data_IF_408851532801
#
_entry.id   IF_408851532801
#
_cell.length_a   1.000
_cell.length_b   1.000
_cell.length_c   1.000
_cell.angle_alpha   90.00
_cell.angle_beta   90.00
_cell.angle_gamma   90.00
#
_symmetry.space_group_name_H-M   'P 1'
#
loop_
_entity.id
_entity.type
_entity.pdbx_description
1 polymer ?
#
# COMPACT_ATOMS: atom_id res chain seq x y z
N UNK A 1 -24.97 -37.14 11.21
CA UNK A 1 -24.63 -37.82 10.27
C UNK A 1 -22.97 -37.26 9.88
N UNK A 2 -22.07 -36.97 10.66
CA UNK A 2 -20.91 -36.83 10.14
C UNK A 2 -20.06 -37.54 8.79
N UNK A 3 -20.02 -36.86 8.25
CA UNK A 3 -19.17 -37.55 6.80
C UNK A 3 -17.51 -37.89 7.47
N UNK A 4 -17.49 -39.39 7.59
CA UNK A 4 -16.18 -39.70 7.81
C UNK A 4 -15.47 -39.10 6.30
N UNK A 5 -14.64 -38.65 6.09
CA UNK A 5 -13.68 -38.58 4.94
C UNK A 5 -12.67 -39.80 4.86
N UNK A 6 -12.55 -40.05 4.16
CA UNK A 6 -11.80 -41.46 3.81
C UNK A 6 -10.48 -41.19 3.45
N UNK A 7 -9.29 -41.49 4.01
CA UNK A 7 -7.54 -41.62 4.04
C UNK A 7 -7.50 -41.00 2.38
N UNK A 8 -8.32 -41.71 1.35
CA UNK A 8 -7.79 -40.93 0.07
C UNK A 8 -8.72 -39.31 0.22
N UNK A 9 -9.19 -38.74 0.61
CA UNK A 9 -9.44 -37.22 0.78
C UNK A 9 -8.59 -36.57 1.66
N UNK A 10 -7.63 -36.82 2.21
CA UNK A 10 -6.31 -35.63 2.97
C UNK A 10 -5.31 -35.15 1.53
N UNK A 11 -6.25 -34.11 1.50
CA UNK A 11 -5.17 -33.02 0.48
C UNK A 11 -3.99 -32.49 1.03
N UNK A 12 -3.02 -32.25 0.96
CA UNK A 12 -2.01 -32.10 1.91
C UNK A 12 -2.30 -30.78 1.72
N UNK A 13 -1.47 -29.61 2.99
CA UNK A 13 -2.27 -28.55 2.57
C UNK A 13 -1.71 -27.14 1.63
N UNK A 14 -0.13 -27.88 1.04
CA UNK A 14 0.53 -27.71 0.13
C UNK A 14 -0.87 -28.18 -1.45
N UNK A 15 -1.01 -29.41 -1.85
CA UNK A 15 -1.43 -29.18 -2.43
C UNK A 15 -3.06 -28.60 -2.91
N UNK A 16 -3.66 -28.20 -1.67
CA UNK A 16 -4.89 -27.42 -1.12
C UNK A 16 -4.21 -25.50 -1.83
N UNK A 17 -3.21 -25.08 -1.21
CA UNK A 17 -2.42 -24.05 -1.61
C UNK A 17 -2.02 -24.03 -3.29
N UNK A 18 -1.81 -25.29 -3.65
CA UNK A 18 -1.50 -25.06 -5.09
C UNK A 18 -2.65 -24.72 -6.22
N UNK A 19 -3.60 -25.61 -5.55
CA UNK A 19 -5.17 -25.79 -6.10
C UNK A 19 -5.43 -24.29 -5.84
N UNK A 20 -5.85 -23.32 -4.77
CA UNK A 20 -6.08 -22.29 -4.70
C UNK A 20 -4.99 -20.83 -5.40
N UNK A 21 -3.73 -21.44 -5.50
CA UNK A 21 -3.41 -20.21 -6.08
C UNK A 21 -3.37 -20.23 -7.93
N UNK A 22 -3.55 -20.90 -9.12
CA UNK A 22 -4.31 -21.02 -9.74
C UNK A 22 -5.66 -20.36 -9.56
N UNK A 23 -6.76 -20.28 -9.05
CA UNK A 23 -7.75 -19.50 -9.08
C UNK A 23 -7.34 -18.00 -8.48
N UNK A 24 -6.46 -17.67 -7.43
CA UNK A 24 -5.99 -16.45 -7.18
C UNK A 24 -5.36 -15.37 -8.26
N UNK A 25 -4.46 -16.13 -9.16
CA UNK A 25 -4.00 -15.46 -10.84
C UNK A 25 -5.28 -14.84 -11.58
N UNK A 26 -5.98 -15.60 -11.63
CA UNK A 26 -7.54 -15.52 -12.44
C UNK A 26 -8.04 -14.15 -11.94
N UNK A 27 -8.27 -14.21 -10.73
CA UNK A 27 -9.10 -12.92 -10.05
C UNK A 27 -8.34 -11.60 -9.70
N UNK A 28 -6.74 -12.09 -9.57
CA UNK A 28 -6.13 -10.85 -10.41
C UNK A 28 -6.10 -9.97 -11.37
N UNK A 29 -6.20 -10.83 -12.67
CA UNK A 29 -6.05 -10.46 -13.53
C UNK A 29 -7.34 -9.43 -13.92
N UNK A 30 -8.57 -10.22 -12.96
CA UNK A 30 -9.73 -10.05 -13.30
C UNK A 30 -9.80 -8.39 -12.70
N UNK A 31 -9.42 -8.31 -11.53
CA UNK A 31 -9.78 -6.61 -10.80
C UNK A 31 -8.19 -6.30 -11.50
N UNK A 32 -7.02 -6.54 -12.07
CA UNK A 32 -6.47 -5.06 -12.99
C UNK A 32 -6.97 -5.09 -14.40
N UNK A 33 -7.67 -6.07 -15.09
CA UNK A 33 -8.65 -5.81 -16.11
C UNK A 33 -9.84 -4.66 -15.81
N UNK A 34 -10.60 -4.76 -14.69
CA UNK A 34 -11.57 -3.75 -13.66
C UNK A 34 -10.71 -2.05 -13.83
N UNK A 35 -9.74 -2.90 -12.99
CA UNK A 35 -9.17 -1.09 -12.46
C UNK A 35 -8.47 -0.41 -14.05
N UNK A 36 -7.97 -1.18 -15.19
CA UNK A 36 -7.67 -0.31 -16.19
C UNK A 36 -9.01 0.35 -16.91
N UNK A 37 -10.13 -0.51 -16.84
CA UNK A 37 -11.70 -0.32 -17.78
C UNK A 37 -11.97 1.16 -16.62
N UNK A 38 -12.04 1.01 -15.45
CA UNK A 38 -12.19 1.83 -14.90
C UNK A 38 -11.42 3.22 -14.64
N UNK A 39 -9.98 3.10 -14.86
CA UNK A 39 -9.01 3.69 -15.20
C UNK A 39 -9.52 5.18 -16.03
N UNK A 40 -10.05 4.17 -17.59
CA UNK A 40 -10.54 5.49 -18.53
C UNK A 40 -10.86 6.45 -18.25
N UNK A 41 -12.32 6.48 -18.05
CA UNK A 41 -13.50 7.67 -17.17
C UNK A 41 -12.69 8.26 -16.38
N UNK A 42 -11.83 8.09 -15.91
CA UNK A 42 -10.80 8.85 -14.79
C UNK A 42 -9.87 9.59 -15.63
N UNK A 43 -8.99 9.13 -16.48
CA UNK A 43 -8.16 10.05 -16.93
C UNK A 43 -9.25 10.33 -18.15
N UNK A 44 -10.02 10.41 -18.93
CA UNK A 44 -10.67 11.59 -19.50
C UNK A 44 -11.08 12.71 -18.54
N UNK A 45 -11.84 12.14 -17.56
CA UNK A 45 -11.82 14.01 -16.67
C UNK A 45 -10.54 14.48 -16.06
N UNK A 46 -9.67 13.92 -15.57
CA UNK A 46 -8.24 14.58 -15.28
C UNK A 46 -7.57 15.30 -16.17
N UNK A 47 -7.29 14.76 -17.13
CA UNK A 47 -6.61 15.52 -18.60
C UNK A 47 -7.24 16.46 -19.14
N UNK A 48 -8.09 17.23 -19.25
CA UNK A 48 -8.60 18.31 -19.39
C UNK A 48 -8.71 19.62 -18.07
N UNK A 49 -8.67 18.91 -17.08
CA UNK A 49 -9.01 19.77 -15.74
C UNK A 49 -6.80 19.67 -15.65
N UNK A 50 -6.23 18.83 -15.83
CA UNK A 50 -4.46 18.97 -16.10
C UNK A 50 -4.17 20.02 -16.70
N UNK A 51 -4.58 20.07 -18.35
CA UNK A 51 -4.44 21.01 -18.84
C UNK A 51 -5.05 22.36 -18.98
N UNK A 52 -6.48 22.61 -18.08
CA UNK A 52 -7.10 23.97 -17.49
C UNK A 52 -5.82 24.39 -16.87
N UNK A 53 -5.30 23.87 -15.48
CA UNK A 53 -4.19 24.14 -14.94
C UNK A 53 -2.94 24.37 -15.45
N UNK A 54 -2.75 23.76 -16.03
CA UNK A 54 -1.34 24.21 -17.03
C UNK A 54 -1.56 25.40 -17.61
N UNK A 55 -2.98 25.76 -18.49
CA UNK A 55 -3.05 26.58 -19.22
C UNK A 55 -3.02 28.03 -18.51
N UNK A 56 -3.59 28.08 -17.18
CA UNK A 56 -4.25 29.37 -16.29
C UNK A 56 -2.57 29.65 -15.95
N UNK A 57 -1.72 28.11 -15.35
CA UNK A 57 -0.80 28.73 -14.66
C UNK A 57 0.55 29.74 -16.01
N UNK A 58 0.28 29.53 -17.10
CA UNK A 58 0.94 29.21 -18.31
C UNK A 58 0.84 31.27 -18.33
N UNK A 59 -0.58 31.44 -18.60
CA UNK A 59 -1.22 32.43 -18.82
C UNK A 59 -0.90 33.71 -17.61
N UNK A 60 -0.62 33.03 -16.53
CA UNK A 60 -0.49 33.70 -15.59
C UNK A 60 1.42 34.56 -15.57
N UNK A 61 1.55 33.59 -16.22
CA UNK A 61 3.39 33.45 -16.10
C UNK A 61 3.66 34.65 -17.67
N UNK A 62 2.88 34.29 -18.01
CA UNK A 62 2.89 35.07 -19.63
C UNK A 62 2.86 36.89 -19.21
N UNK A 63 1.78 36.91 -18.38
CA UNK A 63 1.09 38.37 -17.65
C UNK A 63 2.62 38.77 -17.32
N UNK A 64 3.73 38.07 -16.45
CA UNK A 64 4.72 38.66 -16.17
C UNK A 64 6.53 38.98 -17.36
N UNK A 65 5.96 37.18 -17.96
CA UNK A 65 7.30 37.24 -18.36
C UNK A 65 6.43 36.33 -19.81
N UNK A 66 7.09 36.82 -21.17
CA UNK A 66 6.27 36.63 -22.05
C UNK A 66 6.90 35.21 -22.55
N UNK A 67 5.73 34.36 -22.83
CA UNK A 67 6.11 32.95 -23.53
C UNK A 67 6.55 33.09 -24.74
N UNK A 68 7.55 32.04 -24.97
CA UNK A 68 7.50 32.41 -26.74
C UNK A 68 5.95 31.78 -27.59
N UNK A 69 6.28 32.20 -28.57
CA UNK A 69 4.95 31.91 -29.81
C UNK A 69 5.52 30.44 -29.76
N UNK A 70 6.11 29.62 -29.44
CA UNK A 70 6.20 28.41 -30.27
C UNK A 70 5.51 27.48 -28.91
N UNK A 71 5.00 28.10 -27.91
CA UNK A 71 4.67 26.96 -26.76
C UNK A 71 2.70 27.44 -27.09
N UNK A 72 2.40 28.19 -27.13
CA UNK A 72 0.96 28.80 -27.98
C UNK A 72 0.68 28.02 -28.81
N UNK A 73 1.41 27.66 -29.67
CA UNK A 73 1.30 26.98 -31.29
C UNK A 73 1.46 25.45 -30.53
N UNK A 74 2.37 24.90 -30.02
CA UNK A 74 2.19 23.53 -28.97
C UNK A 74 0.86 23.49 -27.91
N UNK A 75 1.17 23.91 -27.71
CA UNK A 75 -0.98 24.29 -26.64
C UNK A 75 -1.95 24.73 -27.77
N UNK A 76 -2.08 24.66 -28.79
CA UNK A 76 -3.30 25.00 -29.77
C UNK A 76 -3.40 23.53 -30.62
N UNK A 77 -2.09 23.08 -30.93
CA UNK A 77 -2.26 21.62 -31.82
C UNK A 77 -2.50 20.65 -30.89
N UNK A 78 -2.28 20.79 -29.47
CA UNK A 78 -2.34 19.40 -28.57
C UNK A 78 -4.11 19.68 -28.50
N UNK A 79 -4.54 20.79 -27.74
CA UNK A 79 -5.99 21.39 -28.04
C UNK A 79 -6.89 20.65 -29.46
N UNK A 80 -6.40 20.89 -30.51
CA UNK A 80 -6.77 20.59 -31.72
C UNK A 80 -7.35 19.11 -31.69
N UNK A 81 -5.64 18.57 -31.64
CA UNK A 81 -6.20 16.85 -31.56
C UNK A 81 -6.91 16.27 -30.51
N UNK A 82 -6.69 17.08 -28.87
CA UNK A 82 -7.59 16.69 -28.45
C UNK A 82 -9.28 16.83 -28.80
N UNK A 83 -9.33 17.84 -29.70
CA UNK A 83 -10.95 17.82 -29.98
C UNK A 83 -11.19 16.68 -31.28
N UNK A 84 -10.42 16.60 -32.01
CA UNK A 84 -10.46 15.42 -32.89
C UNK A 84 -10.94 14.27 -32.30
N UNK A 85 -10.70 13.57 -31.32
CA UNK A 85 -10.53 12.44 -30.63
C UNK A 85 -11.91 13.00 -29.91
N UNK A 86 -12.34 14.40 -29.18
CA UNK A 86 -14.02 13.97 -28.36
C UNK A 86 -14.40 14.29 -29.32
N UNK A 87 -14.72 14.85 -30.49
CA UNK A 87 -15.70 15.00 -31.72
C UNK A 87 -16.12 13.76 -32.26
N UNK A 88 -15.30 12.67 -32.73
CA UNK A 88 -15.13 11.60 -33.44
C UNK A 88 -15.97 11.14 -31.84
N UNK A 89 -15.57 10.73 -30.47
CA UNK A 89 -16.14 9.75 -29.57
C UNK A 89 -17.92 10.57 -29.32
N UNK A 90 -18.13 11.92 -29.09
CA UNK A 90 -19.29 12.70 -28.91
C UNK A 90 -20.16 12.61 -29.98
N UNK A 91 -19.66 13.04 -31.38
CA UNK A 91 -20.68 13.31 -32.39
C UNK A 91 -20.31 12.08 -33.66
N UNK A 92 -19.43 11.38 -33.55
CA UNK A 92 -19.28 10.35 -34.52
C UNK A 92 -18.72 10.76 -35.89
N UNK A 93 -18.38 12.11 -36.03
CA UNK A 93 -17.71 12.81 -36.90
C UNK A 93 -16.41 11.47 -37.47
N UNK A 94 -16.40 11.62 -39.06
CA UNK A 94 -15.44 10.97 -39.78
C UNK A 94 -13.81 11.74 -39.47
N UNK A 95 -13.09 11.16 -39.32
CA UNK A 95 -11.49 11.46 -38.82
C UNK A 95 -10.68 10.61 -39.31
N UNK A 96 -9.21 11.04 -39.88
CA UNK A 96 -8.09 10.41 -40.31
C UNK A 96 -7.91 9.29 -39.31
N UNK A 97 -7.50 8.37 -38.88
CA UNK A 97 -7.11 6.89 -38.36
C UNK A 97 -5.61 7.78 -37.53
N UNK A 98 -4.71 8.07 -38.07
CA UNK A 98 -3.32 8.74 -37.75
C UNK A 98 -3.79 10.08 -36.69
N UNK A 99 -5.12 10.65 -36.70
CA UNK A 99 -5.46 11.84 -35.67
C UNK A 99 -6.14 11.39 -35.17
N UNK A 100 -6.84 10.43 -35.24
CA UNK A 100 -7.91 10.00 -33.94
C UNK A 100 -7.01 9.21 -33.01
N UNK A 101 -5.46 8.03 -33.58
CA UNK A 101 -4.67 7.31 -32.20
C UNK A 101 -4.34 8.75 -31.30
N UNK A 102 -3.56 9.66 -31.91
CA UNK A 102 -2.92 10.92 -31.51
C UNK A 102 -3.87 11.78 -30.57
N UNK A 103 -5.01 11.95 -30.86
CA UNK A 103 -5.95 13.12 -30.14
C UNK A 103 -6.21 12.10 -29.09
N UNK A 104 -6.68 10.15 -29.28
CA UNK A 104 -7.18 9.68 -27.86
C UNK A 104 -5.45 9.48 -27.04
N UNK A 105 -4.67 9.26 -27.52
CA UNK A 105 -3.06 9.32 -27.03
C UNK A 105 -3.21 10.77 -25.76
N UNK A 106 -3.36 12.07 -26.58
CA UNK A 106 -3.52 13.16 -26.10
C UNK A 106 -4.20 13.37 -24.68
N UNK A 107 -5.10 12.75 -25.10
CA UNK A 107 -6.87 12.68 -23.90
C UNK A 107 -6.72 11.54 -23.29
N UNK A 108 -5.39 10.80 -23.25
CA UNK A 108 -5.20 9.75 -22.02
C UNK A 108 -4.25 9.37 -21.61
N UNK A 109 -3.13 10.06 -21.86
CA UNK A 109 -1.76 9.29 -21.19
C UNK A 109 -1.41 10.22 -19.97
N UNK A 110 -1.78 11.82 -20.61
CA UNK A 110 -1.49 12.42 -19.29
C UNK A 110 -1.84 12.60 -17.96
N UNK A 111 -3.40 12.33 -18.15
CA UNK A 111 -4.34 11.63 -17.15
C UNK A 111 -4.19 10.29 -16.31
N UNK A 112 -3.64 9.31 -17.34
CA UNK A 112 -2.86 8.29 -16.62
C UNK A 112 -1.92 8.27 -15.96
N UNK A 113 -0.97 9.08 -16.41
CA UNK A 113 0.67 9.29 -16.11
C UNK A 113 0.25 10.01 -14.80
N UNK A 114 -0.65 10.88 -14.60
CA UNK A 114 -1.24 11.79 -13.29
C UNK A 114 -1.80 10.72 -12.12
N UNK A 115 -2.48 10.32 -12.70
CA UNK A 115 -3.19 9.11 -11.90
C UNK A 115 -2.51 8.11 -10.98
N UNK A 116 -1.32 7.27 -11.99
CA UNK A 116 -0.72 6.61 -11.26
C UNK A 116 0.24 7.16 -10.78
N UNK A 117 0.72 8.44 -11.30
CA UNK A 117 2.03 9.16 -10.04
C UNK A 117 1.22 9.42 -8.99
N UNK A 118 -0.36 9.99 -8.75
CA UNK A 118 -0.65 10.08 -7.79
C UNK A 118 -1.25 9.13 -6.72
N UNK A 119 -1.67 7.75 -7.35
CA UNK A 119 -1.93 6.58 -6.91
C UNK A 119 -0.24 5.96 -6.20
N UNK A 120 0.87 6.36 -6.90
CA UNK A 120 2.03 5.88 -6.05
C UNK A 120 2.40 7.25 -5.01
N UNK A 121 2.38 7.96 -5.03
CA UNK A 121 2.36 9.27 -3.90
C UNK A 121 1.47 8.91 -2.29
N UNK A 122 0.73 8.31 -2.82
CA UNK A 122 -0.53 7.99 -1.91
C UNK A 122 -0.04 6.69 -1.36
N UNK A 123 0.50 5.28 -1.79
CA UNK A 123 1.11 4.61 -1.15
C UNK A 123 2.17 4.61 -0.87
N UNK A 124 3.22 5.71 -1.49
CA UNK A 124 4.61 5.76 -0.75
C UNK A 124 4.10 6.54 0.87
N UNK A 125 2.92 7.49 0.95
CA UNK A 125 2.45 8.32 1.69
C UNK A 125 2.33 7.63 3.02
N UNK A 126 1.22 6.67 2.23
CA UNK A 126 0.06 5.42 3.73
C UNK A 126 1.44 4.76 4.25
N UNK A 127 2.30 3.89 3.31
CA UNK A 127 3.31 2.97 3.56
C UNK A 127 4.08 3.74 4.80
N UNK A 128 4.52 5.03 4.93
CA UNK A 128 5.36 5.60 5.67
C UNK A 128 4.56 5.94 7.17
N UNK A 129 3.02 5.88 7.13
CA UNK A 129 2.46 5.79 7.95
C UNK A 129 1.68 5.08 8.61
N UNK A 130 2.31 3.92 8.08
CA UNK A 130 1.79 2.14 8.69
C UNK A 130 1.82 2.21 10.44
N UNK A 131 3.18 1.96 10.64
CA UNK A 131 3.93 1.93 11.73
C UNK A 131 4.21 2.72 12.57
N UNK A 132 4.85 4.09 12.09
CA UNK A 132 4.14 4.87 13.01
C UNK A 132 2.70 5.64 13.23
N UNK A 133 2.11 5.72 12.49
CA UNK A 133 0.63 6.36 12.49
C UNK A 133 -0.16 5.49 13.91
N UNK A 134 0.41 4.09 13.47
CA UNK A 134 -0.28 2.74 14.47
C UNK A 134 0.76 2.77 15.74
N UNK A 135 1.33 3.19 16.12
CA UNK A 135 2.10 3.49 17.51
C UNK A 135 2.41 4.97 17.61
N UNK A 136 1.88 5.59 17.29
CA UNK A 136 1.29 7.31 18.07
C UNK A 136 -0.01 7.42 17.81
N UNK A 137 -0.92 6.68 17.67
CA UNK A 137 -2.65 6.47 18.04
C UNK A 137 -2.77 5.60 19.47
N UNK A 138 -1.68 4.65 19.34
CA UNK A 138 -1.67 4.19 20.44
C UNK A 138 -0.61 4.55 21.89
N UNK A 139 -0.14 5.81 21.67
CA UNK A 139 0.49 6.53 22.57
C UNK A 139 1.88 5.73 23.13
N UNK A 140 2.40 5.24 22.10
CA UNK A 140 3.49 4.01 22.10
C UNK A 140 4.70 4.91 23.01
N UNK A 141 5.64 4.34 24.36
CA UNK A 141 6.81 5.23 24.22
C UNK A 141 7.69 3.92 24.33
N UNK A 142 9.12 4.67 24.34
CA UNK A 142 10.36 3.35 24.57
C UNK A 142 10.11 3.41 25.75
N UNK A 143 10.45 1.83 26.66
CA UNK A 143 11.21 1.74 27.31
C UNK A 143 12.03 2.46 28.25
N UNK A 144 11.69 2.57 29.41
CA UNK A 144 12.46 3.19 30.67
C UNK A 144 13.89 2.06 30.90
N UNK A 145 15.21 2.73 30.41
CA UNK A 145 15.81 1.61 30.65
C UNK A 145 16.68 1.73 32.55
N UNK A 146 16.21 2.88 33.14
CA UNK A 146 16.12 2.67 35.00
C UNK A 146 15.32 1.95 35.05
N UNK A 147 14.22 1.00 34.90
CA UNK A 147 13.27 0.68 35.33
C UNK A 147 13.67 -1.23 34.83
N UNK A 148 13.68 -2.14 35.87
CA UNK A 148 14.51 -3.60 35.92
C UNK A 148 13.35 -4.37 35.08
N UNK A 149 11.85 -4.37 34.95
CA UNK A 149 11.26 -5.06 34.03
C UNK A 149 11.24 -4.52 32.32
N UNK A 150 11.15 -3.12 32.59
CA UNK A 150 11.21 -2.55 31.10
C UNK A 150 12.69 -2.90 29.98
N UNK A 151 13.96 -2.97 31.02
CA UNK A 151 14.88 -3.48 30.81
C UNK A 151 14.83 -5.39 30.26
N UNK A 152 14.50 -5.88 31.27
CA UNK A 152 14.17 -7.28 30.98
C UNK A 152 13.59 -7.36 29.78
N UNK A 153 12.90 -6.63 29.23
CA UNK A 153 11.72 -7.05 28.33
C UNK A 153 12.49 -6.58 26.76
N UNK A 154 13.21 -5.87 26.67
CA UNK A 154 14.66 -5.57 25.92
C UNK A 154 15.40 -6.57 25.34
N UNK A 155 16.09 -6.68 26.86
CA UNK A 155 16.97 -7.93 26.78
C UNK A 155 16.65 -9.31 25.90
N UNK A 156 15.38 -9.88 26.59
CA UNK A 156 14.38 -10.81 26.29
C UNK A 156 14.07 -10.77 24.45
N UNK A 157 13.66 -9.57 24.42
CA UNK A 157 13.55 -9.46 22.93
C UNK A 157 14.33 -9.64 21.96
N UNK A 158 15.93 -8.94 22.34
CA UNK A 158 17.38 -8.88 21.56
C UNK A 158 17.87 -10.82 21.72
N UNK A 159 17.14 -11.65 22.63
CA UNK A 159 17.96 -13.01 23.34
C UNK A 159 17.17 -13.98 22.02
N UNK A 160 15.75 -13.43 22.07
CA UNK A 160 14.63 -14.15 21.06
C UNK A 160 15.21 -13.69 19.82
N UNK A 161 15.74 -12.52 19.08
CA UNK A 161 15.75 -12.30 17.57
C UNK A 161 17.06 -12.49 17.15
N UNK A 162 17.88 -12.53 18.35
CA UNK A 162 19.20 -13.60 18.31
C UNK A 162 19.24 -15.00 18.16
N UNK A 163 18.39 -15.76 18.35
CA UNK A 163 17.74 -17.48 18.78
C UNK A 163 17.53 -17.22 17.07
N UNK A 164 16.53 -16.24 16.38
CA UNK A 164 15.81 -16.40 15.36
C UNK A 164 16.68 -16.00 13.93
N UNK A 165 17.82 -15.61 14.31
CA UNK A 165 18.34 -14.92 13.26
C UNK A 165 17.88 -13.60 12.51
N UNK A 166 17.05 -13.15 12.93
CA UNK A 166 16.44 -11.80 12.74
C UNK A 166 17.18 -10.82 13.04
N UNK A 167 16.79 -9.65 12.66
CA UNK A 167 17.02 -7.90 12.89
C UNK A 167 16.64 -7.77 14.38
N UNK A 168 16.97 -7.33 15.12
CA UNK A 168 16.01 -6.91 16.68
C UNK A 168 15.42 -5.88 16.75
N UNK A 169 14.30 -6.36 16.56
CA UNK A 169 12.83 -5.68 16.14
C UNK A 169 12.82 -4.37 17.50
N UNK A 170 11.97 -3.25 17.00
CA UNK A 170 12.37 -2.01 18.06
C UNK A 170 10.98 -2.57 19.48
N UNK A 171 11.24 -2.61 20.46
CA UNK A 171 10.35 -2.30 21.33
C UNK A 171 10.04 -1.05 21.98
N UNK A 172 8.52 -1.22 22.06
CA UNK A 172 7.84 -0.12 22.24
C UNK A 172 6.63 -0.46 23.19
N UNK A 173 6.71 0.16 24.67
CA UNK A 173 5.43 0.29 25.60
C UNK A 173 4.18 0.89 25.49
N UNK A 174 2.85 0.40 26.13
CA UNK A 174 1.98 1.47 26.22
C UNK A 174 1.66 0.72 27.47
N UNK A 175 1.04 1.86 27.95
CA UNK A 175 0.35 2.08 29.49
C UNK A 175 -1.26 1.81 29.11
N UNK A 176 -1.77 0.68 29.32
CA UNK A 176 -2.84 0.00 28.85
C UNK A 176 -3.93 -0.60 29.82
N UNK A 177 -4.53 -0.87 30.81
CA UNK A 177 -4.96 -1.51 31.42
C UNK A 177 -5.38 -3.00 31.32
N UNK A 178 -5.60 -3.19 29.40
CA UNK A 178 -5.30 -4.61 29.24
C UNK A 178 -3.90 -5.01 29.12
N UNK A 179 -3.73 -6.53 29.36
CA UNK A 179 -2.41 -7.50 29.04
C UNK A 179 -3.03 -7.87 27.80
N UNK A 180 -1.80 -7.40 26.64
CA UNK A 180 -1.51 -7.66 25.36
C UNK A 180 -0.34 -7.56 24.81
N UNK A 181 0.17 -7.74 24.16
CA UNK A 181 1.66 -7.76 23.14
C UNK A 181 1.58 -8.15 21.46
N UNK A 182 1.64 -7.32 20.50
CA UNK A 182 1.48 -6.79 18.87
C UNK A 182 2.72 -6.55 18.36
N UNK A 183 2.83 -8.00 17.53
CA UNK A 183 4.00 -6.87 16.28
C UNK A 183 3.48 -6.36 14.86
N UNK A 184 3.70 -5.11 14.70
CA UNK A 184 3.89 -4.34 13.85
C UNK A 184 5.01 -3.90 13.00
N UNK A 185 4.46 -4.12 11.70
CA UNK A 185 5.70 -3.92 10.85
C UNK A 185 5.41 -4.28 9.03
N UNK A 186 5.81 -4.13 8.15
CA UNK A 186 6.26 -4.10 6.77
C UNK A 186 6.68 -5.51 7.14
N UNK A 187 7.59 -5.75 7.58
CA UNK A 187 8.71 -6.76 7.18
C UNK A 187 10.03 -6.82 8.65
N UNK A 188 10.26 -7.79 8.71
CA UNK A 188 11.38 -7.82 9.75
C UNK A 188 11.82 -6.68 9.80
N UNK A 189 12.70 -6.28 9.06
CA UNK A 189 13.60 -4.78 9.12
C UNK A 189 12.94 -3.50 9.52
N UNK A 190 11.80 -3.50 9.69
CA UNK A 190 11.06 -2.67 10.19
C UNK A 190 9.88 -3.14 11.30
N UNK A 191 10.39 -4.14 12.09
CA UNK A 191 9.07 -4.98 13.04
C UNK A 191 9.49 -4.00 14.44
N UNK A 192 8.05 -4.05 15.19
CA UNK A 192 8.23 -3.35 16.24
C UNK A 192 7.31 -4.30 16.88
N UNK A 193 7.86 -4.55 18.02
CA UNK A 193 6.85 -5.18 19.51
C UNK A 193 6.20 -4.26 20.33
N UNK A 194 4.94 -4.08 20.63
CA UNK A 194 4.43 -3.34 21.15
C UNK A 194 4.01 -4.38 22.32
N UNK A 195 4.19 -3.71 23.55
CA UNK A 195 4.21 -4.98 24.99
C UNK A 195 3.08 -3.67 25.91
N UNK A 196 1.91 -3.67 26.61
CA UNK A 196 1.30 -3.15 27.33
C UNK A 196 1.78 -3.40 28.66
N UNK A 197 1.77 -2.06 29.18
CA UNK A 197 2.72 -2.53 31.15
C UNK A 197 1.99 -3.33 31.59
N UNK A 198 0.65 -3.78 31.71
CA UNK A 198 -0.29 -4.92 32.65
C UNK A 198 0.48 -6.14 32.18
N UNK A 199 0.65 -6.57 30.39
CA UNK A 199 1.40 -7.85 30.30
C UNK A 199 2.75 -8.21 31.04
N UNK A 200 3.56 -6.65 30.57
CA UNK A 200 4.66 -6.70 31.77
C UNK A 200 4.56 -6.78 33.01
N UNK A 201 3.90 -6.64 33.47
CA UNK A 201 3.70 -6.57 35.01
C UNK A 201 3.37 -7.66 35.51
N UNK A 202 1.71 -8.50 34.74
CA UNK A 202 1.90 -9.56 34.90
C UNK A 202 2.54 -10.90 34.75
N UNK A 203 2.97 -11.00 34.08
CA UNK A 203 4.12 -11.83 33.37
C UNK A 203 5.08 -12.31 34.52
N UNK A 204 5.24 -13.64 34.43
CA UNK A 204 7.40 -13.64 34.88
C UNK A 204 8.27 -13.38 33.52
N UNK A 205 9.41 -13.43 33.66
CA UNK A 205 10.28 -13.79 33.15
C UNK A 205 10.45 -14.54 31.76
N UNK A 206 9.90 -16.01 32.39
CA UNK A 206 9.84 -17.13 31.36
C UNK A 206 8.48 -16.98 30.75
N UNK A 207 7.51 -17.04 31.16
CA UNK A 207 6.25 -16.15 30.73
C UNK A 207 6.47 -15.77 29.53
N UNK A 208 7.09 -14.40 29.63
CA UNK A 208 7.12 -13.46 28.87
C UNK A 208 8.25 -13.88 27.75
N UNK A 209 9.05 -14.65 27.66
CA UNK A 209 10.11 -15.44 26.63
C UNK A 209 9.11 -15.97 25.97
N UNK A 210 8.44 -16.86 26.43
CA UNK A 210 7.20 -17.93 25.82
C UNK A 210 6.28 -16.75 25.17
N UNK A 211 6.13 -15.15 25.33
CA UNK A 211 4.75 -14.54 24.73
C UNK A 211 6.01 -14.33 23.07
N UNK A 212 7.22 -13.59 23.76
CA UNK A 212 8.01 -12.66 22.70
C UNK A 212 8.45 -14.36 21.61
N UNK A 213 8.72 -15.25 21.88
CA UNK A 213 9.52 -16.19 21.17
C UNK A 213 8.36 -16.49 20.12
N UNK A 214 6.68 -16.49 20.14
CA UNK A 214 5.89 -17.01 19.41
C UNK A 214 5.57 -15.47 18.60
N UNK A 215 5.74 -14.45 19.26
CA UNK A 215 5.68 -13.41 18.22
C UNK A 215 7.10 -13.19 16.86
N UNK A 216 8.20 -13.46 17.63
CA UNK A 216 9.51 -13.58 17.02
C UNK A 216 9.40 -14.44 15.59
N UNK A 217 9.06 -15.67 16.44
CA UNK A 217 8.82 -16.56 14.95
C UNK A 217 8.04 -16.22 13.86
N UNK A 218 7.04 -15.44 14.48
CA UNK A 218 6.01 -14.51 13.84
C UNK A 218 6.32 -13.83 12.26
N UNK A 219 7.14 -13.02 13.48
CA UNK A 219 8.24 -11.98 12.28
C UNK A 219 9.02 -13.05 11.38
N UNK A 220 10.05 -13.92 12.01
CA UNK A 220 10.59 -14.63 11.01
C UNK A 220 10.46 -15.33 10.12
N UNK A 221 8.93 -15.94 10.28
CA UNK A 221 8.32 -16.83 9.43
C UNK A 221 7.50 -15.39 8.20
N UNK A 222 7.55 -14.79 8.46
CA UNK A 222 7.41 -13.48 7.09
C UNK A 222 5.69 -13.06 7.28
N UNK A 223 5.42 -13.52 8.61
CA UNK A 223 3.61 -13.30 9.25
C UNK A 223 3.48 -11.85 8.76
N UNK A 224 4.33 -11.02 8.91
CA UNK A 224 3.96 -9.48 9.17
C UNK A 224 3.78 -9.03 7.78
N UNK A 225 5.04 -9.61 6.70
CA UNK A 225 4.43 -9.21 5.14
C UNK A 225 3.83 -9.64 4.28
N UNK A 226 2.88 -10.62 5.30
CA UNK A 226 1.77 -11.11 4.58
C UNK A 226 0.47 -10.42 5.11
N UNK A 227 0.34 -9.90 6.87
CA UNK A 227 -1.02 -9.44 7.29
C UNK A 227 -1.04 -8.09 6.56
N UNK A 228 0.12 -7.53 6.43
CA UNK A 228 0.45 -5.98 5.62
C UNK A 228 0.03 -5.88 4.07
N UNK A 229 -0.14 -7.21 3.51
CA UNK A 229 -0.14 -7.11 1.77
C UNK A 229 -1.43 -7.60 1.88
N UNK A 230 -2.38 -7.69 2.91
CA UNK A 230 -3.96 -8.48 3.10
C UNK A 230 -4.59 -7.21 3.42
N UNK A 231 -3.98 -5.70 4.15
CA UNK A 231 -4.41 -5.43 4.89
C UNK A 231 -4.24 -3.73 3.15
N UNK A 232 -2.98 -4.26 2.76
CA UNK A 232 -3.17 -3.05 1.69
C UNK A 232 -4.27 -3.37 0.44
N UNK A 233 -4.25 -4.46 0.12
CA UNK A 233 -5.47 -5.27 -0.51
C UNK A 233 -6.75 -4.61 -0.48
N UNK A 234 -7.01 -5.21 1.47
CA UNK A 234 -8.46 -4.68 1.72
C UNK A 234 -8.77 -3.03 1.43
N UNK A 235 -7.36 -2.10 2.13
CA UNK A 235 -7.75 -0.28 2.32
C UNK A 235 -7.74 -0.08 0.30
N UNK A 236 -7.63 -1.18 -0.35
CA UNK A 236 -7.47 -0.01 -1.62
C UNK A 236 -8.66 -0.81 -2.66
N UNK A 237 -9.35 -2.27 -1.76
CA UNK A 237 -10.25 -2.40 -3.08
C UNK A 237 -11.82 -2.28 -2.34
N UNK A 238 -11.49 -2.00 -0.85
CA UNK A 238 -13.12 -1.73 -0.24
C UNK A 238 -13.24 -0.16 -0.35
#
# INVERSE_FOLDING_TARGET
MGQRYLPRDRESFLDAQRRNRRATWRISVLCVVAAVIMGIPLALIITPLLYAVVLIGADIINYFSPLPQDFWQLASEFARFGKVALNWLLQHQAADPGTLVIGLAVMLLPGILLSVALWLAVDVLFRRSGVGGALLALNAREPNQNQLKELQLVDVVQEMAIAAGIPPPTVMLIDSGGANAAAIGSCAADARIVVSRRLLDDLSRDELEGVLAHMIASIGNGDLRIAFRITAVFETCG
#
